data_IF_585406305502
#
_entry.id   IF_585406305502
#
_cell.length_a   1.000
_cell.length_b   1.000
_cell.length_c   1.000
_cell.angle_alpha   90.00
_cell.angle_beta   90.00
_cell.angle_gamma   90.00
#
_symmetry.space_group_name_H-M   'P 1'
#
loop_
_entity.id
_entity.type
_entity.pdbx_description
1 polymer ?
#
# COMPACT_ATOMS: atom_id res chain seq x y z
N UNK A 1 6.48 -12.95 4.97
CA UNK A 1 6.88 -12.09 5.21
C UNK A 1 6.61 -10.80 3.69
N UNK A 2 6.59 -9.96 4.33
CA UNK A 2 5.80 -9.04 3.23
C UNK A 2 6.87 -8.02 2.97
N UNK A 3 7.34 -7.63 1.43
CA UNK A 3 8.28 -6.34 1.71
C UNK A 3 7.59 -5.60 1.21
N UNK A 4 7.67 -4.22 1.42
CA UNK A 4 7.32 -2.74 0.92
C UNK A 4 8.43 -1.53 0.98
N UNK A 5 8.07 -1.27 0.23
CA UNK A 5 8.56 0.58 0.16
C UNK A 5 8.29 1.11 1.67
N UNK A 6 9.52 1.95 1.80
CA UNK A 6 9.58 2.95 3.34
C UNK A 6 8.31 3.41 3.52
N UNK A 7 7.44 4.33 2.78
CA UNK A 7 6.43 5.44 2.25
C UNK A 7 5.43 4.29 3.04
N UNK A 8 5.34 2.79 3.07
CA UNK A 8 3.97 1.83 3.30
C UNK A 8 3.93 2.13 4.77
N UNK A 9 2.87 2.35 5.63
CA UNK A 9 2.78 2.15 6.56
C UNK A 9 2.28 1.03 7.44
N UNK A 10 2.76 0.62 8.90
CA UNK A 10 2.74 -0.64 8.84
C UNK A 10 1.50 -1.10 10.28
N UNK A 11 0.42 -0.94 8.75
CA UNK A 11 -0.70 -1.05 9.26
C UNK A 11 -1.48 -2.61 8.23
N UNK A 12 -2.28 -3.90 8.87
CA UNK A 12 -2.54 -4.48 8.03
C UNK A 12 -3.41 -4.14 6.56
N UNK A 13 -4.04 -3.02 6.50
CA UNK A 13 -5.20 -2.77 5.50
C UNK A 13 -3.94 -2.18 4.55
N UNK A 14 -3.16 -0.82 4.97
CA UNK A 14 -2.14 -0.98 3.90
C UNK A 14 -1.11 -1.68 3.14
N UNK A 15 -0.45 -2.77 4.22
CA UNK A 15 0.32 -3.32 4.29
C UNK A 15 -0.16 -4.50 3.00
N UNK A 16 -1.35 -5.12 2.98
CA UNK A 16 -1.99 -6.10 2.28
C UNK A 16 -2.39 -4.76 0.96
N UNK A 17 -2.43 -4.26 0.86
CA UNK A 17 -2.82 -3.27 -0.23
C UNK A 17 -1.90 -2.94 -1.27
N UNK A 18 -0.69 -2.66 -0.50
CA UNK A 18 0.43 -2.27 -1.34
C UNK A 18 1.26 -3.50 -2.16
N UNK A 19 0.60 -4.47 -0.77
CA UNK A 19 1.65 -5.74 -1.30
C UNK A 19 0.62 -6.67 -2.76
N UNK A 20 -0.81 -6.51 -2.53
CA UNK A 20 -1.78 -6.94 -3.48
C UNK A 20 -1.57 -6.16 -4.58
N UNK A 21 -1.61 -5.31 -5.15
CA UNK A 21 -1.29 -4.25 -6.14
C UNK A 21 -0.10 -4.29 -6.59
N UNK A 22 0.83 -4.29 -5.78
CA UNK A 22 2.46 -4.17 -6.41
C UNK A 22 3.05 -5.78 -6.92
N UNK A 23 2.35 -6.49 -6.93
CA UNK A 23 3.13 -8.09 -6.75
C UNK A 23 2.58 -8.83 -8.05
N UNK A 24 3.44 -9.30 -9.31
CA UNK A 24 3.19 -10.30 -10.09
C UNK A 24 3.69 -11.65 -8.86
N UNK A 25 2.54 -12.66 -9.23
CA UNK A 25 2.80 -13.68 -8.03
C UNK A 25 4.03 -14.27 -8.67
N UNK A 26 4.34 -14.70 -10.38
CA UNK A 26 5.14 -15.41 -11.03
C UNK A 26 6.70 -15.14 -10.51
N UNK A 27 6.88 -13.79 -10.41
CA UNK A 27 7.97 -12.72 -10.33
C UNK A 27 8.57 -12.76 -8.87
N UNK A 28 7.37 -12.50 -7.88
CA UNK A 28 7.53 -11.91 -7.07
C UNK A 28 7.62 -12.79 -5.29
N UNK A 29 6.54 -13.55 -5.74
CA UNK A 29 6.92 -14.74 -5.24
C UNK A 29 7.61 -15.62 -4.68
N UNK A 30 7.98 -15.81 -3.53
CA UNK A 30 9.10 -17.32 -2.91
C UNK A 30 8.30 -18.14 -2.03
N UNK A 31 9.07 -19.28 -1.91
CA UNK A 31 9.00 -20.06 -0.74
C UNK A 31 10.08 -20.09 -0.14
N UNK A 32 10.67 -19.54 0.84
CA UNK A 32 12.29 -19.57 1.20
C UNK A 32 12.40 -20.40 2.54
N UNK A 33 13.24 -21.26 2.88
CA UNK A 33 13.61 -21.74 4.07
C UNK A 33 13.58 -20.82 5.76
N UNK A 34 12.85 -20.90 6.60
CA UNK A 34 12.79 -20.38 7.59
C UNK A 34 12.79 -21.18 9.04
N UNK A 35 13.55 -20.10 9.90
CA UNK A 35 13.86 -20.89 11.53
C UNK A 35 13.09 -21.60 11.83
N UNK A 36 11.87 -21.46 11.64
CA UNK A 36 10.46 -22.23 11.88
C UNK A 36 9.75 -23.09 10.79
N UNK A 37 10.61 -23.08 9.99
CA UNK A 37 9.58 -23.93 8.58
C UNK A 37 10.16 -23.02 7.19
N UNK A 38 9.19 -23.42 5.94
CA UNK A 38 9.04 -22.51 5.19
C UNK A 38 8.32 -21.41 5.72
N UNK A 39 8.75 -20.22 4.92
CA UNK A 39 8.47 -18.67 4.61
C UNK A 39 7.92 -18.43 3.45
N UNK A 40 7.06 -18.16 3.39
CA UNK A 40 5.97 -17.51 1.72
C UNK A 40 6.66 -15.99 1.99
N UNK A 41 7.49 -15.39 1.23
CA UNK A 41 8.27 -13.74 0.46
C UNK A 41 7.10 -13.11 -0.32
N UNK A 42 6.74 -12.46 0.01
CA UNK A 42 6.14 -11.32 -1.20
C UNK A 42 6.73 -10.05 -1.28
N UNK A 43 7.14 -9.61 -2.27
CA UNK A 43 7.66 -8.85 -2.34
C UNK A 43 7.18 -7.30 -3.42
N UNK A 44 6.23 -6.50 -2.86
CA UNK A 44 5.09 -5.50 -3.30
C UNK A 44 6.10 -4.50 -3.26
N UNK A 45 7.62 -4.27 -3.48
CA UNK A 45 8.65 -3.04 -3.63
C UNK A 45 7.68 -2.47 -5.28
N UNK A 46 8.38 -0.81 -5.37
CA UNK A 46 7.80 -0.31 -6.56
C UNK A 46 9.02 -1.09 -7.36
N UNK A 47 8.73 -1.82 -8.62
CA UNK A 47 9.54 -2.03 -9.34
C UNK A 47 10.24 -1.40 -10.31
N UNK A 48 11.59 -1.47 -10.84
CA UNK A 48 12.43 -0.70 -10.76
C UNK A 48 12.64 -0.85 -12.67
N UNK A 49 13.68 -0.26 -13.37
CA UNK A 49 13.30 -0.42 -14.93
C UNK A 49 14.20 -1.79 -15.49
N UNK A 50 15.25 -2.31 -14.52
CA UNK A 50 16.23 -3.27 -14.31
C UNK A 50 15.11 -4.72 -14.00
N UNK A 51 14.45 -4.50 -13.72
CA UNK A 51 13.01 -5.77 -13.15
C UNK A 51 12.21 -5.81 -14.79
N UNK A 52 12.69 -5.18 -15.43
CA UNK A 52 11.54 -5.02 -16.94
C UNK A 52 10.61 -4.51 -17.00
N UNK A 53 10.39 -3.64 -16.18
CA UNK A 53 9.15 -2.56 -15.88
C UNK A 53 9.81 -0.98 -16.32
N UNK A 54 9.56 -1.01 -17.74
CA UNK A 54 9.61 0.12 -18.10
C UNK A 54 9.06 1.35 -18.08
N UNK A 55 7.52 1.23 -17.45
CA UNK A 55 7.20 2.49 -17.47
C UNK A 55 7.55 3.15 -15.93
N UNK A 56 6.93 4.17 -15.57
CA UNK A 56 7.06 5.24 -14.34
C UNK A 56 6.25 3.99 -13.56
N UNK A 57 6.87 3.64 -12.33
CA UNK A 57 6.22 3.66 -11.35
C UNK A 57 4.78 4.55 -10.75
N UNK A 58 3.32 4.55 -10.56
CA UNK A 58 2.17 5.28 -10.28
C UNK A 58 2.61 5.49 -8.93
N UNK A 59 2.42 6.91 -8.63
CA UNK A 59 2.55 7.40 -7.24
C UNK A 59 1.16 7.07 -6.17
N UNK A 60 1.02 6.63 -5.29
CA UNK A 60 -0.28 6.22 -4.25
C UNK A 60 -1.07 8.04 -4.65
N UNK A 61 -2.41 7.56 -4.87
CA UNK A 61 -3.20 7.95 -4.85
C UNK A 61 -3.92 8.66 -3.88
N UNK A 62 -3.89 10.47 -3.86
CA UNK A 62 -3.85 10.92 -2.44
C UNK A 62 -4.70 12.63 -2.73
N UNK A 63 -5.95 13.04 -2.18
CA UNK A 63 -6.51 13.90 -2.20
C UNK A 63 -5.40 14.99 -2.00
N UNK A 64 -6.02 16.40 -2.32
CA UNK A 64 -5.16 17.20 -2.15
C UNK A 64 -5.13 18.18 -0.90
N UNK A 65 -4.56 18.63 -0.06
CA UNK A 65 -5.04 19.12 1.20
C UNK A 65 -6.28 19.98 1.04
N UNK A 66 -6.94 21.21 0.10
CA UNK A 66 -7.68 21.91 -0.10
C UNK A 66 -8.93 20.72 -0.44
N UNK A 67 -8.83 19.66 -0.82
CA UNK A 67 -10.12 19.25 -0.88
C UNK A 67 -10.30 18.35 0.43
N UNK A 68 -9.61 17.92 0.70
CA UNK A 68 -9.32 17.28 2.56
C UNK A 68 -9.96 18.34 3.10
N UNK A 69 -9.45 19.63 3.29
CA UNK A 69 -10.25 20.77 4.50
C UNK A 69 -11.73 20.76 3.63
N UNK A 70 -11.79 20.74 2.09
CA UNK A 70 -13.15 21.18 1.62
C UNK A 70 -14.68 20.54 2.69
N UNK A 71 -13.60 19.09 2.35
CA UNK A 71 -14.64 18.15 3.16
C UNK A 71 -14.51 18.13 4.46
N UNK A 72 -13.58 18.39 5.51
CA UNK A 72 -13.53 18.22 6.69
C UNK A 72 -14.75 19.28 7.68
N UNK A 73 -14.56 20.26 6.40
CA UNK A 73 -15.64 21.81 6.96
C UNK A 73 -16.93 21.16 6.96
N UNK A 74 -17.21 20.34 5.87
CA UNK A 74 -18.81 20.01 5.31
C UNK A 74 -19.07 19.12 6.39
N UNK A 75 -18.41 18.11 6.72
CA UNK A 75 -18.61 16.74 7.60
C UNK A 75 -20.21 16.95 8.17
N UNK A 76 -19.95 17.64 9.19
CA UNK A 76 -21.15 17.87 10.44
C UNK A 76 -22.53 18.09 9.49
N UNK A 77 -22.03 18.80 8.56
CA UNK A 77 -23.33 19.25 7.94
C UNK A 77 -24.10 17.91 6.87
N UNK A 78 -23.21 17.23 6.62
CA UNK A 78 -23.85 15.81 5.67
C UNK A 78 -24.61 14.65 6.48
N UNK A 79 -25.07 14.81 7.65
CA UNK A 79 -25.52 14.00 8.13
C UNK A 79 -25.11 12.43 8.26
N UNK A 80 -23.50 12.52 8.26
CA UNK A 80 -22.48 11.49 8.88
C UNK A 80 -22.15 10.84 9.83
N UNK A 81 -22.02 9.08 9.76
CA UNK A 81 -21.13 9.18 11.00
C UNK A 81 -20.18 9.96 11.74
N UNK A 82 -20.00 10.28 12.86
CA UNK A 82 -18.43 10.75 13.78
C UNK A 82 -17.36 10.35 12.87
N UNK A 83 -17.08 11.56 11.76
CA UNK A 83 -15.69 11.03 11.08
C UNK A 83 -14.65 10.51 12.25
N UNK A 84 -14.12 9.49 11.26
CA UNK A 84 -12.96 8.36 12.18
C UNK A 84 -11.78 9.28 12.14
N UNK A 85 -11.32 9.51 13.04
CA UNK A 85 -10.11 9.87 13.36
C UNK A 85 -9.09 9.36 12.48
N UNK A 86 -7.87 10.47 11.94
CA UNK A 86 -7.18 9.63 11.33
C UNK A 86 -6.30 8.46 11.97
N UNK A 87 -5.94 7.65 11.81
CA UNK A 87 -5.04 6.62 12.33
C UNK A 87 -3.11 7.13 11.64
#
# INVERSE_FOLDING_TARGET
MLLTDDDTALDPDELLWAILNNIDPERDAWVLPGAEGPVLVLDGTRKLAEEGFTRRWPQKIVMSPEVVRRVDERWEGLGLPVRPRER
#
